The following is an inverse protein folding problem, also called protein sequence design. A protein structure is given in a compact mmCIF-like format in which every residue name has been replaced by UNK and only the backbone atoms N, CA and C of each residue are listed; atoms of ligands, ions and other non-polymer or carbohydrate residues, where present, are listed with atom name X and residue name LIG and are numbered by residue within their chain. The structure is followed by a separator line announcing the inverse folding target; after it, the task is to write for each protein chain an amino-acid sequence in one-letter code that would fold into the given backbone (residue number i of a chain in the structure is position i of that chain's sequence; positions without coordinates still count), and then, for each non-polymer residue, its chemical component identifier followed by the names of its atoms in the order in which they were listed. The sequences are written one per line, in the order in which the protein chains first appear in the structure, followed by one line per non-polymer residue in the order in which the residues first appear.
data_IF_014952153809
#
_entry.id   IF_014952153809
#
_cell.length_a   1.000
_cell.length_b   1.000
_cell.length_c   1.000
_cell.angle_alpha   90.00
_cell.angle_beta   90.00
_cell.angle_gamma   90.00
#
_symmetry.space_group_name_H-M   'P 1'
#
loop_
_entity.id
_entity.type
_entity.pdbx_description
1 polymer ?
#
# COMPACT_ATOMS: atom_id res chain seq x y z
N UNK A 1 -16.22 28.47 -1.96
CA UNK A 1 -16.83 26.83 -1.45
C UNK A 1 -17.51 27.06 0.12
N UNK A 2 -18.20 25.58 -0.16
CA UNK A 2 -18.69 25.55 1.06
C UNK A 2 -18.89 24.55 1.85
N UNK A 3 -17.99 24.99 3.07
CA UNK A 3 -17.39 23.45 4.48
C UNK A 3 -18.78 22.48 4.46
N UNK A 4 -20.16 22.96 4.84
CA UNK A 4 -20.79 22.22 5.13
C UNK A 4 -20.47 21.00 4.37
N UNK A 5 -20.18 21.06 2.98
CA UNK A 5 -20.54 20.13 1.64
C UNK A 5 -19.66 19.34 1.79
N UNK A 6 -18.21 20.53 1.64
CA UNK A 6 -16.84 19.61 1.81
C UNK A 6 -16.11 19.23 2.89
N UNK A 7 -16.43 19.38 4.08
CA UNK A 7 -15.99 18.43 5.25
C UNK A 7 -16.37 17.17 5.10
N UNK A 8 -18.13 16.76 5.36
CA UNK A 8 -18.47 15.30 5.06
C UNK A 8 -17.86 14.64 3.70
N UNK A 9 -17.26 15.50 2.56
CA UNK A 9 -17.14 14.67 1.25
C UNK A 9 -15.57 14.73 1.59
N UNK A 10 -14.79 15.38 2.11
CA UNK A 10 -13.75 15.19 2.72
C UNK A 10 -13.26 13.55 3.09
N UNK A 11 -14.39 13.43 4.52
CA UNK A 11 -13.75 12.33 5.51
C UNK A 11 -14.83 10.92 4.59
N UNK A 12 -15.57 11.16 3.46
CA UNK A 12 -15.81 9.91 2.83
C UNK A 12 -14.77 9.55 2.52
N UNK A 13 -13.99 10.52 1.33
CA UNK A 13 -12.96 9.88 0.51
C UNK A 13 -11.26 9.24 1.33
N UNK A 14 -10.89 10.27 2.22
CA UNK A 14 -10.18 9.96 3.68
C UNK A 14 -10.20 8.19 3.79
N UNK A 15 -11.82 7.85 4.16
CA UNK A 15 -11.41 6.93 4.76
C UNK A 15 -11.73 6.01 3.71
N UNK A 16 -12.16 6.02 2.56
CA UNK A 16 -11.84 4.88 1.49
C UNK A 16 -10.43 4.87 0.96
N UNK A 17 -10.08 6.09 0.63
CA UNK A 17 -8.58 5.91 0.09
C UNK A 17 -7.60 5.27 1.14
N UNK A 18 -8.18 5.49 2.69
CA UNK A 18 -7.33 4.67 4.00
C UNK A 18 -7.66 3.48 3.87
N UNK A 19 -8.62 2.79 3.77
CA UNK A 19 -8.75 1.48 3.75
C UNK A 19 -8.00 0.94 2.02
N UNK A 20 -7.86 1.82 1.62
CA UNK A 20 -7.54 1.26 0.33
C UNK A 20 -5.75 1.01 0.03
N UNK A 21 -5.42 1.86 1.16
CA UNK A 21 -4.02 1.93 1.33
C UNK A 21 -3.67 1.21 2.47
N UNK A 22 -4.70 0.20 3.35
CA UNK A 22 -4.43 -0.62 4.58
C UNK A 22 -4.20 -1.93 3.77
N UNK A 23 -4.67 -2.35 2.64
CA UNK A 23 -5.24 -3.12 1.90
C UNK A 23 -3.91 -3.37 1.05
N UNK A 24 -4.06 -2.26 0.62
CA UNK A 24 -2.74 -2.35 -0.35
C UNK A 24 -1.54 -2.61 0.58
N UNK A 25 -1.25 -2.22 2.04
CA UNK A 25 -0.31 -2.60 2.52
C UNK A 25 -0.23 -4.40 3.23
N UNK A 26 -1.26 -4.76 3.42
CA UNK A 26 -1.42 -5.90 3.63
C UNK A 26 -0.99 -6.56 2.75
N UNK A 27 -1.07 -6.58 1.38
CA UNK A 27 -0.82 -7.44 0.30
C UNK A 27 0.38 -7.49 -0.05
N UNK A 28 1.11 -6.27 0.53
CA UNK A 28 2.59 -6.09 0.27
C UNK A 28 2.96 -6.77 1.14
N UNK A 29 2.91 -6.48 2.56
CA UNK A 29 3.43 -7.31 3.14
C UNK A 29 3.06 -8.38 3.32
N UNK A 30 2.18 -9.32 2.98
CA UNK A 30 2.08 -10.86 2.95
C UNK A 30 3.21 -11.43 1.55
N UNK A 31 2.97 -10.57 0.45
CA UNK A 31 4.04 -10.65 -0.57
C UNK A 31 5.79 -10.49 -0.08
N UNK A 32 6.22 -9.94 0.24
CA UNK A 32 7.41 -9.37 1.07
C UNK A 32 7.72 -10.26 2.00
N UNK A 33 6.92 -10.92 3.07
CA UNK A 33 7.05 -11.96 3.96
C UNK A 33 6.89 -13.53 3.02
N UNK A 34 6.18 -13.97 1.85
CA UNK A 34 6.44 -14.96 0.98
C UNK A 34 8.10 -14.90 0.34
N UNK A 35 8.46 -13.86 -0.03
CA UNK A 35 9.94 -13.50 -0.66
C UNK A 35 10.94 -13.81 1.02
N UNK A 36 10.96 -13.48 1.98
CA UNK A 36 11.75 -13.74 2.67
C UNK A 36 11.83 -15.26 3.19
N UNK A 37 10.70 -15.89 2.93
CA UNK A 37 10.27 -17.41 3.88
C UNK A 37 10.78 -18.15 2.64
N UNK A 38 10.74 -18.22 1.32
CA UNK A 38 11.14 -18.78 0.07
C UNK A 38 12.27 -19.46 0.27
N UNK A 39 13.49 -18.92 1.00
CA UNK A 39 14.99 -19.21 1.32
C UNK A 39 15.00 -20.01 2.51
N UNK A 40 14.05 -19.69 3.43
CA UNK A 40 14.17 -20.12 4.90
C UNK A 40 13.83 -21.27 5.06
N UNK A 41 13.20 -22.23 4.28
CA UNK A 41 12.02 -23.23 4.42
C UNK A 41 12.49 -24.02 3.20
N UNK A 42 12.79 -24.97 2.91
CA UNK A 42 13.08 -26.24 2.10
C UNK A 42 11.58 -26.54 1.43
N UNK A 43 10.71 -26.67 2.76
CA UNK A 43 9.11 -26.92 1.93
C UNK A 43 8.61 -26.17 0.86
N UNK A 44 8.81 -24.62 1.09
CA UNK A 44 8.30 -23.50 0.23
C UNK A 44 9.28 -23.54 -0.83
N UNK A 45 10.52 -23.76 -0.68
CA UNK A 45 11.24 -23.67 -1.73
C UNK A 45 10.74 -24.52 -3.15
N UNK A 46 10.36 -26.08 -2.84
CA UNK A 46 9.57 -26.96 -3.27
C UNK A 46 8.73 -26.18 -4.61
N UNK A 47 7.77 -25.14 -3.84
CA UNK A 47 7.09 -24.52 -4.59
C UNK A 47 7.36 -23.46 -4.89
N UNK A 48 8.62 -22.86 -5.25
CA UNK A 48 8.86 -22.02 -5.38
C UNK A 48 8.95 -21.13 -7.16
N UNK A 49 8.23 -21.97 -7.94
CA UNK A 49 7.85 -21.21 -8.91
C UNK A 49 6.04 -20.85 -9.08
N UNK A 50 5.56 -21.43 -8.14
CA UNK A 50 4.10 -20.73 -8.00
C UNK A 50 4.46 -19.26 -6.85
N UNK A 51 4.83 -19.80 -5.92
CA UNK A 51 5.17 -18.42 -4.89
C UNK A 51 6.04 -17.28 -5.56
N UNK A 52 7.17 -17.70 -6.57
CA UNK A 52 7.43 -16.77 -7.13
C UNK A 52 6.72 -15.75 -8.16
N UNK A 53 6.00 -16.46 -9.04
CA UNK A 53 5.15 -16.08 -9.83
C UNK A 53 3.80 -15.65 -8.89
N UNK A 54 3.21 -15.69 -8.50
CA UNK A 54 2.47 -14.92 -7.88
C UNK A 54 3.20 -13.92 -7.05
N UNK A 55 4.04 -13.91 -6.07
CA UNK A 55 4.63 -12.63 -5.82
C UNK A 55 5.07 -11.68 -6.91
N UNK A 56 5.74 -11.33 -8.30
CA UNK A 56 5.61 -10.75 -9.32
C UNK A 56 4.12 -10.32 -9.56
N UNK A 57 3.26 -10.98 -9.83
CA UNK A 57 1.65 -10.50 -9.86
C UNK A 57 1.22 -9.24 -8.82
N UNK A 58 1.53 -9.83 -7.20
CA UNK A 58 1.18 -8.74 -6.49
C UNK A 58 1.64 -7.68 -6.22
N UNK A 59 3.07 -7.53 -6.32
CA UNK A 59 3.59 -6.75 -6.52
C UNK A 59 3.34 -6.33 -7.59
N UNK A 60 3.15 -5.79 -8.55
CA UNK A 60 2.78 -5.37 -10.24
C UNK A 60 1.09 -4.67 -9.27
N UNK A 61 0.50 -5.75 -8.84
CA UNK A 61 -1.14 -4.52 -8.66
C UNK A 61 -0.90 -3.86 -7.17
N UNK A 62 0.21 -4.13 -6.20
CA UNK A 62 0.63 -3.56 -5.57
C UNK A 62 0.85 -2.49 -5.63
N UNK A 63 2.20 -1.88 -6.85
CA UNK A 63 2.40 -0.82 -7.30
C UNK A 63 1.33 0.19 -8.64
N UNK A 64 0.37 -0.94 -9.01
CA UNK A 64 -0.52 -0.25 -9.79
C UNK A 64 -1.89 -0.06 -9.06
N UNK A 65 -2.07 -0.05 -7.92
CA UNK A 65 -3.09 0.73 -6.65
C UNK A 65 -2.55 2.00 -6.03
N UNK A 66 -1.20 1.93 -5.75
CA UNK A 66 -0.35 3.43 -5.68
C UNK A 66 -0.03 3.75 -6.54
N UNK A 67 0.08 4.07 -7.96
CA UNK A 67 -0.24 4.68 -9.18
C UNK A 67 -1.39 5.88 -9.04
N UNK A 68 -2.65 4.72 -8.64
CA UNK A 68 -3.91 5.11 -8.75
C UNK A 68 -4.20 6.38 -7.39
N UNK A 69 -3.64 6.31 -6.37
CA UNK A 69 -3.70 7.22 -4.64
C UNK A 69 -2.48 7.90 -4.94
N UNK A 70 -1.61 7.60 -5.88
CA UNK A 70 -0.98 8.61 -6.60
C UNK A 70 -1.24 9.93 -7.46
N UNK A 71 -2.07 9.12 -8.36
CA UNK A 71 -1.85 9.92 -9.52
C UNK A 71 -3.34 11.11 -9.43
N UNK A 72 -3.41 12.46 -9.69
CA UNK A 72 -3.64 13.34 -9.79
C UNK A 72 -4.96 13.23 -11.15
N UNK A 73 -6.16 12.58 -10.57
CA UNK A 73 -7.39 12.23 -11.99
C UNK A 73 -8.50 13.36 -11.60
N UNK A 74 -8.58 13.72 -12.32
CA UNK A 74 -10.04 15.00 -11.82
C UNK A 74 -11.15 14.17 -11.46
N UNK A 75 -11.67 12.79 -11.64
CA UNK A 75 -12.55 12.16 -11.31
C UNK A 75 -12.43 11.40 -10.10
N UNK A 76 -10.97 11.49 -9.64
CA UNK A 76 -10.85 10.67 -8.09
C UNK A 76 -10.43 11.14 -7.30
N UNK A 77 -10.23 10.84 -5.68
CA UNK A 77 -9.61 11.23 -4.76
C UNK A 77 -8.50 10.65 -4.80
N UNK A 78 -7.26 11.56 -4.98
CA UNK A 78 -5.91 11.05 -4.12
C UNK A 78 -5.38 11.51 -3.41
N UNK A 79 -4.29 10.87 -2.85
CA UNK A 79 -3.71 11.30 -1.69
C UNK A 79 -3.15 13.01 -1.40
N UNK A 80 -2.77 13.08 -2.93
CA UNK A 80 -1.69 14.61 -2.84
C UNK A 80 -2.98 15.45 -2.61
N UNK A 81 -4.40 15.27 -3.85
CA UNK A 81 -5.82 16.17 -3.53
C UNK A 81 -6.48 16.00 -2.09
N UNK A 82 -6.26 15.04 -1.17
CA UNK A 82 -6.63 14.99 0.05
C UNK A 82 -5.50 15.83 1.04
N UNK A 83 -4.58 15.92 0.78
CA UNK A 83 -3.72 16.97 1.45
C UNK A 83 -4.29 17.74 1.59
N UNK A 84 -4.22 18.04 -0.18
CA UNK A 84 -4.60 19.50 -0.51
C UNK A 84 -5.96 20.32 0.05
N UNK A 85 -6.66 19.68 0.03
CA UNK A 85 -8.23 20.06 0.69
C UNK A 85 -8.02 19.80 2.07
N UNK A 86 -7.12 19.33 2.77
CA UNK A 86 -7.41 19.32 4.26
C UNK A 86 -6.65 20.84 4.91
N UNK A 87 -5.15 20.91 3.82
CA UNK A 87 -4.55 22.20 4.36
C UNK A 87 -5.94 23.22 3.76
N UNK A 88 -5.86 23.49 2.94
CA UNK A 88 -6.80 24.13 2.44
C UNK A 88 -8.26 24.76 3.41
N UNK A 89 -9.36 23.55 3.61
CA UNK A 89 -10.19 23.14 4.75
C UNK A 89 -10.11 23.53 5.80
N UNK A 90 -8.96 23.29 6.36
CA UNK A 90 -8.81 23.09 7.93
C UNK A 90 -8.40 24.77 8.25
N UNK A 91 -9.14 25.06 9.22
CA UNK A 91 -8.81 26.60 9.63
C UNK A 91 -9.55 26.71 11.20
N UNK A 92 -9.01 27.78 12.40
CA UNK A 92 -9.25 28.24 13.24
C UNK A 92 -10.44 27.96 13.92
N UNK A 93 -11.71 28.21 12.83
CA UNK A 93 -13.20 28.41 13.46
C UNK A 93 -13.44 26.59 13.35
N UNK A 94 -12.65 26.23 11.93
CA UNK A 94 -14.01 25.07 12.52
C UNK A 94 -12.90 23.92 13.70
N UNK A 95 -11.44 24.24 13.83
CA UNK A 95 -10.84 23.52 14.91
C UNK A 95 -11.21 23.57 15.78
N UNK A 96 -11.49 25.03 16.32
CA UNK A 96 -12.73 25.31 17.74
C UNK A 96 -14.06 24.60 17.46
N UNK A 97 -14.90 24.89 16.86
CA UNK A 97 -16.20 24.09 16.45
C UNK A 97 -15.71 22.35 16.58
N UNK A 98 -15.12 21.59 16.57
CA UNK A 98 -14.59 19.55 16.68
C UNK A 98 -14.05 19.71 17.30
N UNK A 99 -14.25 20.36 19.06
CA UNK A 99 -13.66 20.05 20.43
C UNK A 99 -12.38 19.14 20.32
N UNK A 100 -11.33 19.60 19.91
CA UNK A 100 -9.85 19.09 19.98
C UNK A 100 -9.67 18.42 21.75
N UNK A 101 -9.52 17.74 21.67
CA UNK A 101 -8.89 17.66 23.56
C UNK A 101 -7.47 18.69 23.08
N UNK A 102 -7.56 19.10 24.74
CA UNK A 102 -6.61 20.18 24.88
C UNK A 102 -5.00 20.00 24.81
N UNK A 103 -5.00 18.88 24.01
CA UNK A 103 -3.15 18.21 23.47
C UNK A 103 -2.73 18.72 22.86
N UNK A 104 -3.17 19.22 21.89
CA UNK A 104 -2.53 19.91 20.18
C UNK A 104 -3.12 21.26 19.81
N UNK A 105 -2.09 22.20 19.88
CA UNK A 105 -2.78 23.59 19.02
C UNK A 105 -2.95 23.19 17.92
N UNK A 106 -4.08 24.49 17.37
CA UNK A 106 -4.35 24.83 16.35
C UNK A 106 -3.11 24.52 15.04
N UNK A 107 -1.76 25.58 15.95
CA UNK A 107 -0.70 25.33 15.02
C UNK A 107 0.18 24.68 14.79
N UNK A 108 0.32 23.76 15.45
CA UNK A 108 0.43 22.38 15.87
C UNK A 108 0.00 21.40 14.84
N UNK A 109 -1.21 21.42 14.38
CA UNK A 109 -2.51 20.69 13.67
C UNK A 109 -1.71 20.95 11.79
N UNK A 110 -1.67 23.28 12.20
CA UNK A 110 -1.49 23.26 10.52
C UNK A 110 -0.17 22.46 9.92
N UNK A 111 0.92 22.61 11.16
CA UNK A 111 2.28 22.54 10.81
C UNK A 111 2.38 21.04 10.13
N UNK A 112 1.96 19.99 11.01
CA UNK A 112 1.48 18.82 10.83
C UNK A 112 0.98 18.43 9.14
N UNK A 113 0.17 19.13 9.27
CA UNK A 113 -0.97 19.04 7.60
C UNK A 113 0.07 19.93 7.15
N UNK A 114 0.87 20.54 6.61
CA UNK A 114 1.68 21.52 5.88
C UNK A 114 3.19 20.37 5.31
N UNK A 115 3.29 19.44 6.79
CA UNK A 115 4.69 18.84 6.53
C UNK A 115 4.26 17.74 5.75
N UNK A 116 3.24 16.99 5.88
CA UNK A 116 2.50 15.80 4.74
C UNK A 116 2.98 16.42 3.42
N UNK A 117 2.68 17.51 3.11
CA UNK A 117 2.52 18.11 1.98
C UNK A 117 4.55 18.13 1.17
N UNK A 118 5.35 18.84 2.30
CA UNK A 118 6.70 18.55 2.32
C UNK A 118 7.17 17.24 1.91
N UNK A 119 7.20 16.14 2.88
CA UNK A 119 7.30 14.81 2.88
C UNK A 119 6.58 13.96 1.61
N UNK A 120 5.34 14.13 1.09
CA UNK A 120 4.74 14.13 -0.66
C UNK A 120 5.79 14.51 -1.62
N UNK A 121 6.55 15.67 -1.22
CA UNK A 121 7.17 16.43 -2.66
C UNK A 121 8.78 15.33 -2.32
N UNK A 122 8.61 15.45 -1.14
CA UNK A 122 9.97 14.60 -1.34
C UNK A 122 10.04 12.82 -2.19
N UNK A 123 9.06 12.49 -2.39
CA UNK A 123 8.41 10.97 -2.78
C UNK A 123 8.14 11.43 -4.50
N UNK A 124 7.97 12.39 -5.03
CA UNK A 124 7.57 12.90 -6.22
C UNK A 124 8.61 11.94 -7.16
N UNK A 125 9.94 11.34 -6.90
CA UNK A 125 10.50 10.34 -8.46
C UNK A 125 9.85 9.05 -8.46
N UNK A 126 9.58 8.81 -6.83
CA UNK A 126 9.15 7.57 -6.88
C UNK A 126 7.78 7.41 -7.39
N UNK A 127 6.83 8.37 -7.16
CA UNK A 127 6.06 8.64 -7.70
C UNK A 127 5.61 8.59 -9.14
N UNK A 128 6.73 9.61 -9.93
CA UNK A 128 6.83 9.29 -11.53
C UNK A 128 7.29 8.04 -11.72
N UNK A 129 8.03 7.45 -10.97
CA UNK A 129 7.65 5.89 -11.52
C UNK A 129 7.00 5.08 -11.87
N UNK A 130 6.33 5.24 -10.78
CA UNK A 130 4.77 4.05 -10.40
C UNK A 130 3.65 4.63 -11.78
N UNK A 131 3.53 6.33 -12.15
CA UNK A 131 2.99 6.74 -13.22
C UNK A 131 3.12 6.23 -14.58
N UNK A 132 4.46 6.25 -14.92
CA UNK A 132 5.24 5.21 -15.94
C UNK A 132 4.82 3.96 -16.08
N UNK A 133 5.08 3.08 -14.74
CA UNK A 133 4.62 1.70 -14.77
C UNK A 133 3.47 1.51 -15.39
N UNK A 134 1.85 2.50 -14.65
CA UNK A 134 0.79 2.27 -14.59
C UNK A 134 0.83 2.13 -16.45
N UNK A 135 1.00 3.81 -16.71
CA UNK A 135 0.93 3.98 -18.28
C UNK A 135 1.19 2.71 -19.62
N UNK A 136 2.16 2.12 -18.93
CA UNK A 136 3.59 0.80 -20.01
C UNK A 136 2.14 -0.15 -19.52
N UNK A 137 1.23 -0.04 -18.26
CA UNK A 137 0.45 -1.48 -17.99
C UNK A 137 -0.83 -1.37 -19.03
N UNK A 138 -1.19 -0.19 -18.30
CA UNK A 138 -2.38 0.32 -20.15
C UNK A 138 -2.00 0.43 -20.81
N UNK A 139 -0.81 0.35 -22.03
CA UNK A 139 -0.41 0.58 -23.24
C UNK A 139 -0.36 -1.17 -23.75
N UNK A 140 0.16 -1.64 -22.76
CA UNK A 140 0.07 -3.00 -23.10
C UNK A 140 -1.59 -3.95 -23.37
N UNK A 141 -2.84 -3.42 -21.94
CA UNK A 141 -3.96 -3.74 -22.04
C UNK A 141 -5.24 -3.04 -23.37
N UNK A 142 -4.17 -1.95 -23.98
CA UNK A 142 -4.77 -1.35 -25.10
C UNK A 142 -4.22 -1.63 -26.53
N UNK A 143 -2.98 -2.72 -26.03
CA UNK A 143 -2.44 -3.48 -27.41
C UNK A 143 -1.27 -2.66 -28.18
N UNK A 144 -1.40 -1.37 -27.67
CA UNK A 144 -0.15 0.05 -28.15
C UNK A 144 1.44 -0.51 -27.99
N UNK A 145 1.74 -1.73 -26.95
CA UNK A 145 3.01 -2.03 -26.42
C UNK A 145 2.44 -4.06 -27.40
N UNK A 146 2.78 -4.31 -28.37
CA UNK A 146 2.60 -5.36 -29.08
C UNK A 146 3.39 -6.53 -29.12
N UNK A 147 4.52 -6.70 -28.23
CA UNK A 147 5.74 -7.38 -27.92
C UNK A 147 6.31 -7.52 -27.00
N UNK A 148 6.37 -8.78 -26.21
CA UNK A 148 7.61 -8.66 -25.30
C UNK A 148 8.71 -7.78 -25.20
N UNK A 149 9.46 -7.92 -25.80
CA UNK A 149 10.50 -7.31 -26.05
C UNK A 149 10.09 -5.53 -25.79
N UNK A 150 9.11 -5.11 -26.02
CA UNK A 150 8.76 -3.76 -25.87
C UNK A 150 8.62 -3.60 -24.57
N UNK A 151 7.77 -4.67 -24.18
CA UNK A 151 7.08 -4.59 -22.72
C UNK A 151 8.38 -4.59 -21.72
N UNK A 152 9.49 -5.25 -21.80
CA UNK A 152 10.89 -5.47 -20.83
C UNK A 152 11.74 -4.46 -21.49
N UNK A 153 11.99 -3.61 -22.45
CA UNK A 153 13.08 -2.60 -22.91
C UNK A 153 12.48 -1.72 -21.39
N UNK A 154 10.69 -1.14 -21.86
CA UNK A 154 10.27 -0.34 -21.26
C UNK A 154 9.99 -0.67 -19.02
N UNK A 155 9.92 -2.08 -19.02
CA UNK A 155 10.07 -1.76 -17.46
C UNK A 155 11.56 -1.84 -16.97
N UNK A 156 12.32 -1.99 -17.81
CA UNK A 156 14.17 -2.52 -17.49
C UNK A 156 14.80 -0.63 -17.43
N UNK A 157 14.02 0.44 -18.02
CA UNK A 157 14.15 1.50 -17.94
C UNK A 157 13.50 2.22 -17.07
N UNK A 158 12.46 2.01 -16.46
CA UNK A 158 11.94 3.05 -14.80
C UNK A 158 11.45 1.97 -13.68
N UNK A 159 12.61 1.20 -13.41
CA UNK A 159 12.79 0.37 -11.96
C UNK A 159 11.73 1.26 -10.85
N UNK A 160 11.13 0.40 -10.66
CA UNK A 160 10.34 0.66 -9.32
C UNK A 160 11.01 -0.36 -7.84
N UNK A 161 11.76 0.10 -6.67
CA UNK A 161 12.45 -0.61 -6.24
C UNK A 161 11.00 -1.38 -4.73
N UNK A 162 11.26 -1.86 -4.37
CA UNK A 162 10.83 -2.87 -3.17
C UNK A 162 10.64 -1.37 -2.17
N UNK A 163 11.79 -1.28 -2.05
CA UNK A 163 12.40 -0.08 -1.18
C UNK A 163 10.96 0.87 -1.04
N UNK A 164 11.15 1.84 -2.79
CA UNK A 164 10.51 3.08 -2.62
C UNK A 164 9.02 2.51 -2.58
N UNK A 165 8.58 1.22 -3.44
CA UNK A 165 7.25 0.75 -2.96
C UNK A 165 6.66 1.10 -1.69
N UNK A 166 7.43 0.21 -0.45
CA UNK A 166 7.47 0.23 0.97
C UNK A 166 7.28 1.70 1.62
N UNK A 167 7.85 2.52 1.03
CA UNK A 167 8.20 3.77 1.57
C UNK A 167 6.86 4.54 0.75
N UNK A 168 6.52 4.09 -0.36
CA UNK A 168 5.27 4.69 -0.64
C UNK A 168 3.93 4.39 -0.06
N UNK A 169 3.63 2.95 0.63
CA UNK A 169 2.73 2.40 1.53
C UNK A 169 2.70 3.18 2.60
N UNK A 170 4.19 3.31 3.23
CA UNK A 170 4.30 3.68 4.87
C UNK A 170 3.83 4.83 5.13
N UNK A 171 4.20 5.92 3.95
CA UNK A 171 3.54 7.39 3.42
C UNK A 171 2.30 7.39 3.59
N UNK A 172 1.45 6.56 2.93
CA UNK A 172 0.00 6.59 2.35
C UNK A 172 -0.97 6.26 3.45
N UNK A 173 -0.59 5.31 4.22
CA UNK A 173 -1.58 5.01 5.68
C UNK A 173 -1.28 6.25 6.64
N UNK A 174 0.20 6.78 7.01
CA UNK A 174 0.33 7.56 7.66
C UNK A 174 -0.16 9.10 7.86
N UNK A 175 -0.11 9.23 6.19
CA UNK A 175 -0.92 10.55 6.20
C UNK A 175 -2.34 10.37 5.81
N UNK A 176 -2.98 9.52 5.59
CA UNK A 176 -4.13 9.34 5.72
C UNK A 176 -4.35 9.32 6.96
N UNK A 177 -4.21 8.08 7.80
CA UNK A 177 -4.09 7.88 9.34
C UNK A 177 -4.52 9.88 10.40
N UNK A 178 -3.17 10.58 10.06
CA UNK A 178 -2.39 11.87 10.50
C UNK A 178 -3.79 12.66 10.23
N UNK A 179 -3.91 13.06 8.86
CA UNK A 179 -5.26 13.46 8.13
C UNK A 179 -6.76 13.54 9.45
N UNK A 180 -7.05 11.97 9.05
CA UNK A 180 -8.04 11.34 9.83
C UNK A 180 -8.17 11.99 11.19
N UNK A 181 -7.04 11.81 12.50
CA UNK A 181 -6.92 12.51 13.62
C UNK A 181 -7.03 14.26 13.32
N UNK A 182 -6.24 14.61 12.82
CA UNK A 182 -6.55 16.49 12.53
C UNK A 182 -7.85 16.48 12.46
N UNK A 183 -8.47 16.43 11.40
CA UNK A 183 -9.51 16.80 10.76
C UNK A 183 -10.84 16.41 11.46
N UNK A 184 -10.81 15.39 12.19
CA UNK A 184 -12.21 14.28 12.30
C UNK A 184 -11.88 13.98 14.00
N UNK A 185 -10.44 14.48 14.78
CA UNK A 185 -10.42 13.38 15.79
C UNK A 185 -10.59 11.81 16.08
N UNK A 186 -10.40 11.13 14.73
CA UNK A 186 -10.75 9.79 14.88
C UNK A 186 -9.18 9.16 15.01
N UNK A 187 -8.94 8.81 16.19
CA UNK A 187 -7.84 7.65 16.04
C UNK A 187 -7.63 6.44 15.39
N UNK A 188 -6.91 6.41 14.05
CA UNK A 188 -7.53 4.52 13.30
C UNK A 188 -6.06 3.91 13.92
N UNK A 189 -6.15 2.93 14.62
CA UNK A 189 -5.32 1.81 14.55
C UNK A 189 -5.36 0.92 14.10
N UNK A 190 -4.22 0.72 12.71
CA UNK A 190 -4.38 -0.35 11.76
C UNK A 190 -3.11 -1.42 12.43
N UNK A 191 -3.95 -2.67 12.21
CA UNK A 191 -3.18 -3.75 12.94
C UNK A 191 -2.21 -4.33 11.65
N UNK A 192 -1.22 -4.44 11.71
CA UNK A 192 -0.57 -5.16 10.43
C UNK A 192 -0.40 -7.19 11.22
N UNK A 193 -0.84 -7.92 10.23
CA UNK A 193 -0.92 -9.59 10.47
C UNK A 193 0.97 -9.41 10.42
N UNK A 194 1.35 -10.95 11.09
CA UNK A 194 2.44 -11.29 11.57
C UNK A 194 2.50 -12.25 10.24
N UNK A 195 2.54 -12.52 8.86
CA UNK A 195 2.94 -13.28 7.40
C UNK A 195 3.67 -13.79 7.98
N UNK A 196 5.02 -13.55 8.17
CA UNK A 196 5.91 -14.18 8.38
C UNK A 196 6.29 -15.40 9.50
N UNK A 197 5.35 -15.08 10.81
CA UNK A 197 5.04 -16.81 11.40
C UNK A 197 3.94 -17.17 10.98
N UNK A 198 3.16 -17.02 10.57
CA UNK A 198 1.91 -17.46 9.61
C UNK A 198 2.28 -18.53 8.74
N UNK A 199 3.29 -17.86 7.87
CA UNK A 199 4.05 -18.64 7.15
C UNK A 199 4.89 -20.09 7.45
N UNK A 200 5.64 -19.49 8.66
CA UNK A 200 6.32 -20.26 9.17
C UNK A 200 5.57 -21.68 9.77
N UNK A 201 4.28 -21.46 10.53
CA UNK A 201 3.43 -22.37 10.95
C UNK A 201 2.99 -23.13 9.87
N UNK A 202 2.21 -22.41 8.34
CA UNK A 202 1.99 -22.98 7.70
C UNK A 202 3.72 -24.28 7.12
N UNK A 203 4.59 -23.54 7.32
CA UNK A 203 5.97 -24.95 6.42
C UNK A 203 5.84 -25.68 7.46
N UNK A 204 5.66 -25.86 9.08
CA UNK A 204 5.79 -26.85 9.93
C UNK A 204 4.83 -28.11 9.42
N UNK A 205 3.62 -27.21 9.38
CA UNK A 205 2.16 -28.34 9.21
C UNK A 205 2.67 -28.99 7.49
N UNK A 206 3.29 -28.22 6.64
CA UNK A 206 3.23 -29.37 5.67
C UNK A 206 4.30 -30.22 5.99
N UNK A 207 5.93 -29.90 6.53
CA UNK A 207 6.82 -30.89 6.80
C UNK A 207 6.30 -32.03 7.95
N UNK A 208 5.01 -31.92 8.55
CA UNK A 208 4.91 -33.11 9.24
C UNK A 208 3.89 -34.23 8.82
N UNK A 209 3.10 -33.55 7.75
CA UNK A 209 2.39 -34.14 6.90
C UNK A 209 3.17 -34.91 5.66
N UNK A 210 4.30 -34.54 5.49
CA UNK A 210 5.11 -35.19 4.62
C UNK A 210 5.76 -36.35 5.56
N UNK A 211 6.26 -35.87 6.69
CA UNK A 211 6.58 -37.18 7.47
C UNK A 211 6.10 -38.18 7.42
N UNK A 212 4.69 -37.92 7.93
CA UNK A 212 3.83 -38.89 8.14
C UNK A 212 3.25 -39.80 7.47
N UNK A 213 3.25 -39.00 6.06
CA UNK A 213 2.84 -39.65 4.62
C UNK A 213 4.00 -40.37 4.57
N UNK A 214 5.28 -40.53 4.51
CA UNK A 214 6.45 -41.27 4.45
C UNK A 214 6.18 -42.32 5.42
N UNK A 215 6.10 -42.25 6.70
CA UNK A 215 5.98 -43.21 7.84
C UNK A 215 4.80 -43.91 7.36
N UNK A 216 3.93 -43.87 6.54
CA UNK A 216 2.44 -44.24 6.23
C UNK A 216 2.76 -45.86 4.92
N UNK A 217 3.44 -44.60 4.22
CA UNK A 217 3.96 -45.28 3.20
C UNK A 217 5.04 -46.58 3.31
N UNK A 218 5.65 -46.26 4.50
CA UNK A 218 6.81 -47.72 4.85
C UNK A 218 6.20 -48.80 5.72
N UNK A 219 5.24 -48.36 5.98
CA UNK A 219 4.55 -49.38 6.83
C UNK A 219 3.64 -50.63 6.28
N UNK A 220 2.99 -49.59 5.04
CA UNK A 220 2.10 -50.37 4.38
C UNK A 220 2.58 -51.22 3.33
N UNK A 221 4.12 -51.42 3.14
CA UNK A 221 4.57 -52.65 2.44
C UNK A 221 5.33 -53.71 3.47
N UNK A 222 4.57 -53.30 4.35
CA UNK A 222 5.36 -55.23 5.12
C UNK A 222 4.05 -56.00 5.24
#
# INVERSE_FOLDING_TARGET
MNPKVQIPRLKKHLEWLLYQAIVTRQTFNATYAVGKMLYKTEVLLTYGDYFSYSQSIMIENVQLQLSKMYEHNKQSYTIPTIIENSIKIFSLKYYEEVSHSAQASYSDCVNKLKNLKVKLDELNDPINHLKKIRDINLAHLDKSIDTLDKLEDVQNSNPIYLIETKKLIDFAVSCLTTIKLIMFNIDTHVHNREYENELNEIAKAIAEYQQSGNLIKNYGQV
#
